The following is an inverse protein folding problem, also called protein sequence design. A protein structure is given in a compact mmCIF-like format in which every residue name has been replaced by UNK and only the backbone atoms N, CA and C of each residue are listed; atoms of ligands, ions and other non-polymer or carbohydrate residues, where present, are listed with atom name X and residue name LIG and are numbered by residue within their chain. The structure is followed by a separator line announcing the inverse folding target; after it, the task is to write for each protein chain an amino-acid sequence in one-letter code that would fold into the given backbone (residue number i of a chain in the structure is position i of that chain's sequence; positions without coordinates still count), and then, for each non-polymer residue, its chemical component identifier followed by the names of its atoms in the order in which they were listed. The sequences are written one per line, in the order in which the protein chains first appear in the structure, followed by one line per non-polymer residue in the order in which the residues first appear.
data_IF_163376455285
#
_entry.id   IF_163376455285
#
_cell.length_a   1.000
_cell.length_b   1.000
_cell.length_c   1.000
_cell.angle_alpha   90.00
_cell.angle_beta   90.00
_cell.angle_gamma   90.00
#
_symmetry.space_group_name_H-M   'P 1'
#
loop_
_entity.id
_entity.type
_entity.pdbx_description
1 polymer ?
#
# COMPACT_ATOMS: atom_id res chain seq x y z
N UNK A 1 22.46 22.53 42.55
CA UNK A 1 21.34 22.65 41.79
C UNK A 1 21.16 22.89 40.59
N UNK A 2 22.00 23.75 39.98
CA UNK A 2 22.49 23.79 38.38
C UNK A 2 22.79 22.77 37.66
N UNK A 3 23.81 22.03 38.46
CA UNK A 3 24.27 21.07 37.85
C UNK A 3 23.61 19.94 37.94
N UNK A 4 22.85 19.58 38.94
CA UNK A 4 22.41 18.74 39.41
C UNK A 4 20.67 18.82 38.43
N UNK A 5 20.61 19.65 37.99
CA UNK A 5 19.00 19.99 36.85
C UNK A 5 19.56 19.72 35.55
N UNK A 6 20.87 19.81 35.21
CA UNK A 6 21.39 19.20 33.90
C UNK A 6 21.82 18.21 33.95
N UNK A 7 22.37 17.69 35.19
CA UNK A 7 22.13 16.09 34.77
C UNK A 7 21.01 15.21 34.70
N UNK A 8 20.14 15.73 35.35
CA UNK A 8 18.80 15.16 34.96
C UNK A 8 18.18 15.20 33.61
N UNK A 9 18.21 16.37 33.10
CA UNK A 9 18.00 16.55 31.94
C UNK A 9 18.56 15.37 30.99
N UNK A 10 19.95 15.63 30.92
CA UNK A 10 20.69 14.91 30.27
C UNK A 10 20.10 13.21 30.23
N UNK A 11 19.91 12.80 31.40
CA UNK A 11 19.98 11.50 31.50
C UNK A 11 18.18 11.25 30.94
N UNK A 12 17.79 12.34 31.49
CA UNK A 12 15.70 12.04 30.61
C UNK A 12 16.22 11.74 29.44
N UNK A 13 16.75 12.98 28.45
CA UNK A 13 16.89 12.80 27.58
C UNK A 13 17.56 11.37 26.81
N UNK A 14 18.34 10.58 27.12
CA UNK A 14 18.97 9.90 27.44
C UNK A 14 18.33 8.31 27.39
N UNK A 15 17.53 8.55 28.35
CA UNK A 15 16.61 7.41 27.96
C UNK A 15 14.77 7.65 27.06
N UNK A 16 14.63 8.92 26.83
CA UNK A 16 13.93 8.86 26.05
C UNK A 16 14.34 8.35 24.08
N UNK A 17 15.20 8.83 24.18
CA UNK A 17 16.50 8.17 23.19
C UNK A 17 16.46 6.93 22.83
N UNK A 18 17.20 6.40 23.98
CA UNK A 18 16.86 4.62 23.95
C UNK A 18 15.22 3.98 23.82
N UNK A 19 14.14 4.33 24.58
CA UNK A 19 12.57 4.39 24.16
C UNK A 19 12.45 4.36 22.68
N UNK A 20 12.63 5.58 21.93
CA UNK A 20 12.38 5.50 20.84
C UNK A 20 12.94 4.57 19.86
N UNK A 21 14.52 4.72 19.55
CA UNK A 21 15.08 3.35 19.73
C UNK A 21 14.45 2.35 19.32
N UNK A 22 14.29 1.51 20.90
CA UNK A 22 13.61 0.74 21.06
C UNK A 22 12.32 0.22 20.58
N UNK A 23 11.41 1.05 20.51
CA UNK A 23 10.01 1.31 19.64
C UNK A 23 10.44 1.48 18.18
N UNK A 24 10.86 1.93 17.72
CA UNK A 24 11.16 1.81 16.05
C UNK A 24 11.82 0.46 15.41
N UNK A 25 12.53 -0.17 16.46
CA UNK A 25 12.98 -1.55 16.34
C UNK A 25 11.98 -2.52 16.04
N UNK A 26 10.64 -2.57 16.93
CA UNK A 26 9.58 -2.90 17.54
C UNK A 26 8.78 -2.96 16.01
N UNK A 27 8.60 -1.70 15.76
CA UNK A 27 7.53 -1.54 14.06
C UNK A 27 8.48 -2.10 13.27
N UNK A 28 9.55 -2.05 13.09
CA UNK A 28 10.47 -2.38 11.67
C UNK A 28 10.33 -4.37 12.21
N UNK A 29 10.20 -4.97 12.90
CA UNK A 29 9.78 -6.45 13.69
C UNK A 29 8.77 -6.14 12.80
N UNK A 30 7.55 -5.73 13.32
CA UNK A 30 6.00 -6.06 13.01
C UNK A 30 5.75 -5.67 11.60
N UNK A 31 6.43 -4.83 10.76
CA UNK A 31 6.44 -4.51 9.55
C UNK A 31 7.03 -5.67 8.94
N UNK A 32 8.34 -6.33 9.02
CA UNK A 32 9.28 -7.57 8.48
C UNK A 32 8.33 -8.99 9.02
N UNK A 33 7.78 -8.54 10.02
CA UNK A 33 6.99 -10.18 10.10
C UNK A 33 5.80 -10.31 9.29
N UNK A 34 5.50 -9.03 8.56
CA UNK A 34 4.50 -9.58 7.35
C UNK A 34 4.90 -9.83 6.12
N UNK A 35 6.18 -10.49 5.89
CA UNK A 35 7.13 -11.43 5.11
C UNK A 35 6.91 -12.86 5.19
N UNK A 36 6.80 -13.43 4.04
CA UNK A 36 6.27 -14.90 3.86
C UNK A 36 5.43 -15.39 3.09
N UNK A 37 5.00 -17.02 3.10
CA UNK A 37 3.92 -17.35 2.22
C UNK A 37 2.47 -16.94 3.17
N UNK A 38 1.32 -16.97 2.79
CA UNK A 38 -0.05 -16.49 3.33
C UNK A 38 -0.94 -17.85 2.20
N UNK A 39 -1.98 -18.03 3.16
CA UNK A 39 -3.09 -18.21 2.40
C UNK A 39 -3.51 -17.05 2.92
N UNK A 40 -4.29 -16.23 1.58
CA UNK A 40 -4.66 -14.85 1.74
C UNK A 40 -6.53 -15.06 1.35
N UNK A 41 -7.55 -14.73 2.65
CA UNK A 41 -8.83 -14.73 2.44
C UNK A 41 -8.74 -12.83 2.41
N UNK A 42 -9.43 -12.58 1.29
CA UNK A 42 -9.92 -11.59 0.42
C UNK A 42 -11.60 -11.71 0.89
N UNK A 43 -11.87 -10.74 1.85
CA UNK A 43 -13.61 -10.94 2.63
C UNK A 43 -14.08 -9.08 2.48
N UNK A 44 -14.73 -9.00 1.61
CA UNK A 44 -15.93 -7.74 1.69
C UNK A 44 -17.24 -7.52 1.48
N UNK A 45 -17.55 -6.81 2.04
CA UNK A 45 -19.20 -6.64 2.71
C UNK A 45 -19.47 -5.04 2.81
N UNK A 46 -20.35 -4.09 1.46
CA UNK A 46 -20.75 -3.45 1.97
C UNK A 46 -21.95 -3.49 3.24
N UNK A 47 -21.71 -2.51 3.97
CA UNK A 47 -22.71 -2.40 5.00
C UNK A 47 -23.80 -1.51 5.44
N UNK A 48 -23.65 -0.10 5.45
CA UNK A 48 -24.25 0.82 5.47
C UNK A 48 -24.71 1.41 4.34
N UNK A 49 -25.53 1.95 3.79
CA UNK A 49 -26.38 2.70 2.60
C UNK A 49 -26.79 3.72 2.58
N UNK A 50 -26.21 4.92 2.32
CA UNK A 50 -26.93 6.60 2.45
C UNK A 50 -26.87 7.01 1.26
N UNK A 51 -27.31 6.05 0.24
CA UNK A 51 -27.82 6.55 -0.93
C UNK A 51 -29.30 7.33 -1.25
N UNK A 52 -29.19 8.08 -1.77
CA UNK A 52 -30.93 8.32 -2.24
C UNK A 52 -31.83 7.84 -3.37
N UNK A 53 -30.91 7.23 -4.19
CA UNK A 53 -31.28 6.78 -5.08
C UNK A 53 -31.81 5.35 -4.86
N UNK A 54 -33.42 5.06 -5.26
CA UNK A 54 -34.06 3.92 -5.13
C UNK A 54 -33.66 2.76 -5.40
N UNK A 55 -33.13 3.04 -6.76
CA UNK A 55 -32.25 1.81 -8.01
C UNK A 55 -30.65 1.29 -7.23
N UNK A 56 -30.86 2.17 -5.90
CA UNK A 56 -28.79 1.56 -6.17
C UNK A 56 -29.02 0.06 -5.79
N UNK A 57 -27.79 -0.26 -6.31
CA UNK A 57 -27.20 -1.60 -5.91
C UNK A 57 -26.13 -1.71 -5.18
N UNK A 58 -26.13 -2.41 -3.86
CA UNK A 58 -24.84 -2.31 -2.85
C UNK A 58 -24.13 -3.60 -3.50
N UNK A 59 -22.85 -3.12 -3.47
CA UNK A 59 -21.47 -4.24 -3.43
C UNK A 59 -21.87 -5.37 -3.30
N UNK A 60 -21.80 -6.85 -4.18
CA UNK A 60 -22.08 -8.10 -3.73
C UNK A 60 -20.40 -8.50 -2.67
N UNK A 61 -20.97 -8.72 -1.91
CA UNK A 61 -20.29 -9.65 -0.69
C UNK A 61 -19.34 -10.52 -1.54
N UNK A 62 -18.26 -10.36 -0.86
CA UNK A 62 -17.10 -11.37 -1.84
C UNK A 62 -16.82 -12.05 -0.59
N UNK A 63 -16.06 -13.37 -1.15
CA UNK A 63 -15.29 -14.28 -0.32
C UNK A 63 -14.29 -14.85 -1.39
N UNK A 64 -13.25 -14.64 -1.49
CA UNK A 64 -12.13 -14.94 -2.22
C UNK A 64 -11.17 -15.24 -1.42
N UNK A 65 -9.89 -16.45 -1.95
CA UNK A 65 -8.47 -17.08 -1.63
C UNK A 65 -8.21 -16.67 -2.49
N UNK A 66 -6.25 -16.63 -1.99
CA UNK A 66 -5.12 -17.35 -2.76
C UNK A 66 -3.90 -17.61 -1.97
N UNK A 67 -3.12 -17.81 -2.54
CA UNK A 67 -1.78 -18.07 -2.14
C UNK A 67 -1.11 -16.49 -2.40
N UNK A 68 -0.19 -16.57 -1.50
CA UNK A 68 0.21 -15.10 -1.56
C UNK A 68 1.69 -15.20 -1.34
N UNK A 69 3.17 -14.63 -2.14
CA UNK A 69 4.47 -14.16 -1.07
C UNK A 69 4.84 -12.97 -1.27
N UNK A 70 5.04 -12.57 0.05
CA UNK A 70 5.73 -11.14 0.94
C UNK A 70 6.57 -10.98 0.50
N UNK A 71 7.52 -11.31 -0.86
CA UNK A 71 9.08 -10.71 -0.93
C UNK A 71 9.43 -9.50 -0.08
N UNK A 72 10.50 -9.66 0.89
CA UNK A 72 11.27 -8.66 1.44
C UNK A 72 12.43 -7.87 0.15
N UNK A 73 11.94 -7.11 -0.11
CA UNK A 73 13.11 -6.53 -1.52
C UNK A 73 13.87 -5.41 -0.67
N UNK A 74 13.69 -4.74 -0.27
CA UNK A 74 14.53 -4.14 1.41
C UNK A 74 13.93 -3.51 2.41
N UNK A 75 15.50 -3.88 3.32
CA UNK A 75 15.20 -3.79 4.49
C UNK A 75 16.37 -2.51 5.46
N UNK A 76 15.93 -1.38 4.87
CA UNK A 76 17.06 -0.21 5.66
C UNK A 76 16.83 0.79 6.74
N UNK A 77 17.83 1.54 7.18
CA UNK A 77 17.09 1.85 8.36
C UNK A 77 15.67 2.44 8.52
N UNK A 78 15.87 3.23 7.46
CA UNK A 78 14.48 4.57 7.41
C UNK A 78 13.34 3.61 6.03
N UNK A 79 13.98 2.51 5.66
CA UNK A 79 12.60 2.18 4.68
C UNK A 79 13.20 0.64 4.26
N UNK A 80 11.92 -0.28 4.47
CA UNK A 80 11.46 -1.16 3.97
C UNK A 80 10.65 -1.57 2.94
N UNK A 81 10.82 -2.76 2.05
CA UNK A 81 9.42 -2.47 0.84
C UNK A 81 9.70 -4.29 0.83
N UNK A 82 8.28 -4.05 0.52
CA UNK A 82 7.64 -5.77 0.09
C UNK A 82 7.09 -5.78 -0.43
N UNK A 83 6.93 -6.92 -1.58
CA UNK A 83 6.51 -6.83 -3.26
C UNK A 83 5.69 -8.09 -2.48
N UNK A 84 4.12 -8.08 -3.03
CA UNK A 84 3.12 -9.00 -2.56
C UNK A 84 3.05 -9.85 -4.27
N UNK A 85 3.23 -11.21 -4.28
CA UNK A 85 3.19 -12.02 -5.44
C UNK A 85 2.05 -13.20 -5.00
N UNK A 86 1.04 -12.78 -5.88
CA UNK A 86 -0.41 -13.89 -6.13
C UNK A 86 0.39 -15.49 -6.78
N UNK A 87 0.28 -16.12 -6.19
CA UNK A 87 0.17 -17.67 -6.88
C UNK A 87 -1.12 -17.45 -7.44
N UNK A 88 -1.30 -17.88 -8.79
CA UNK A 88 -2.83 -18.31 -9.17
C UNK A 88 -2.77 -19.54 -10.14
N UNK A 89 -3.74 -20.57 -10.18
CA UNK A 89 -4.32 -21.71 -11.73
C UNK A 89 -3.85 -22.56 -10.56
N UNK A 90 -3.54 -24.34 -11.02
CA UNK A 90 -3.40 -25.08 -10.48
C UNK A 90 -2.21 -25.22 -9.77
N UNK A 91 -2.19 -26.39 -8.80
CA UNK A 91 -0.92 -26.51 -8.24
C UNK A 91 0.66 -26.89 -9.18
N UNK A 92 -0.06 -27.50 -10.09
CA UNK A 92 1.27 -28.10 -11.35
C UNK A 92 1.47 -27.24 -12.20
N UNK A 93 0.38 -25.99 -12.89
CA UNK A 93 0.78 -25.19 -13.35
C UNK A 93 0.46 -23.76 -12.77
N UNK A 94 1.55 -23.30 -11.98
CA UNK A 94 1.27 -22.02 -11.29
C UNK A 94 1.28 -20.81 -12.10
N UNK A 95 0.64 -20.00 -11.76
CA UNK A 95 1.15 -18.41 -12.44
C UNK A 95 0.98 -17.62 -11.53
N UNK A 96 2.02 -16.41 -11.65
CA UNK A 96 2.48 -16.07 -10.79
C UNK A 96 2.13 -14.28 -11.18
N UNK A 97 1.46 -13.69 -10.26
CA UNK A 97 0.76 -12.09 -10.68
C UNK A 97 1.42 -11.11 -9.75
N UNK A 98 2.32 -10.33 -10.35
CA UNK A 98 2.67 -9.26 -9.17
C UNK A 98 1.89 -8.51 -8.87
N UNK A 99 1.61 -8.23 -7.17
CA UNK A 99 0.32 -8.17 -7.05
C UNK A 99 -0.58 -6.70 -6.73
N UNK A 100 0.63 -6.19 -5.63
CA UNK A 100 1.13 -4.87 -5.45
C UNK A 100 2.04 -4.90 -4.40
N UNK A 101 2.22 -3.38 -4.22
CA UNK A 101 3.74 -3.06 -3.53
C UNK A 101 3.64 -2.25 -2.49
N UNK A 102 4.46 -2.82 -1.00
CA UNK A 102 4.47 -1.34 0.22
C UNK A 102 6.02 -1.16 0.22
N UNK A 103 5.66 0.29 0.17
CA UNK A 103 7.08 0.85 0.69
C UNK A 103 6.34 1.62 2.15
N UNK A 104 7.24 0.84 3.03
CA UNK A 104 7.40 1.40 4.73
C UNK A 104 8.35 2.26 4.67
N UNK A 105 7.82 3.45 4.95
CA UNK A 105 8.98 4.72 5.40
C UNK A 105 9.01 5.71 6.32
N UNK A 106 9.93 5.99 7.25
CA UNK A 106 10.11 6.31 8.78
C UNK A 106 10.23 7.48 9.16
N UNK A 107 9.22 8.03 9.58
CA UNK A 107 9.07 9.77 9.73
C UNK A 107 9.25 10.29 8.26
N UNK A 108 8.36 9.81 7.25
CA UNK A 108 8.50 10.78 6.09
C UNK A 108 7.82 12.00 5.74
N UNK A 109 8.18 12.91 5.30
CA UNK A 109 7.57 13.98 4.89
C UNK A 109 6.68 14.62 3.46
N UNK A 110 7.06 13.54 2.81
CA UNK A 110 6.61 13.83 1.11
C UNK A 110 5.40 12.65 1.07
N UNK A 111 4.64 12.79 0.79
CA UNK A 111 3.11 12.36 0.63
C UNK A 111 2.44 12.41 -0.97
N UNK A 112 1.97 11.42 -1.54
CA UNK A 112 1.23 12.02 -2.82
C UNK A 112 -0.47 11.28 -2.76
N UNK A 113 -1.07 12.39 -2.23
CA UNK A 113 -2.89 11.79 -1.21
C UNK A 113 -3.21 11.97 -2.37
N UNK A 114 -3.80 10.47 -2.88
CA UNK A 114 -4.94 10.51 -3.97
C UNK A 114 -6.20 11.30 -4.13
N UNK A 115 -6.39 12.05 -5.10
CA UNK A 115 -7.71 13.02 -5.58
C UNK A 115 -9.11 12.47 -6.07
N UNK A 116 -8.97 11.59 -6.60
CA UNK A 116 -10.01 10.96 -7.82
C UNK A 116 -9.14 10.80 -8.51
N UNK A 117 -9.91 10.61 -10.21
CA UNK A 117 -9.91 10.50 -11.17
C UNK A 117 -8.22 10.44 -11.89
N UNK A 118 -7.31 9.78 -11.01
CA UNK A 118 -6.15 9.26 -11.31
C UNK A 118 -5.21 10.36 -11.03
N UNK A 119 -5.70 11.33 -10.14
CA UNK A 119 -5.02 12.35 -9.63
C UNK A 119 -4.61 12.35 -8.03
N UNK A 120 -3.16 12.74 -8.21
CA UNK A 120 -2.33 12.28 -6.80
C UNK A 120 -1.85 13.99 -6.31
N UNK A 121 -2.39 14.48 -5.36
CA UNK A 121 -1.62 15.50 -4.85
C UNK A 121 -0.64 15.49 -3.80
N UNK A 122 0.71 16.29 -4.08
CA UNK A 122 1.75 16.49 -3.65
C UNK A 122 1.65 17.05 -2.34
N UNK A 123 2.35 16.58 -1.31
CA UNK A 123 1.77 17.15 0.16
C UNK A 123 3.24 16.91 0.70
N UNK A 124 3.53 18.28 1.23
CA UNK A 124 4.70 17.86 2.23
C UNK A 124 4.16 18.69 3.47
N UNK A 125 4.78 17.68 4.74
CA UNK A 125 4.31 17.76 5.96
C UNK A 125 5.45 17.83 6.86
N UNK A 126 5.02 18.89 7.89
CA UNK A 126 6.31 19.35 9.04
C UNK A 126 6.49 18.16 9.44
N UNK A 127 7.82 17.70 9.70
CA UNK A 127 8.92 17.00 10.55
C UNK A 127 8.43 16.55 11.95
N UNK A 128 7.57 16.99 12.63
CA UNK A 128 7.16 17.00 13.59
C UNK A 128 5.55 16.68 13.71
N UNK A 129 4.97 16.37 12.53
CA UNK A 129 3.83 15.79 12.36
C UNK A 129 3.75 14.23 12.38
N UNK A 130 5.16 13.89 11.63
CA UNK A 130 5.20 12.50 11.14
C UNK A 130 6.36 11.93 12.23
N UNK A 131 6.70 12.60 13.03
CA UNK A 131 7.56 11.93 14.17
C UNK A 131 7.53 10.77 14.84
N UNK A 132 8.23 9.90 14.47
CA UNK A 132 7.98 7.82 15.02
C UNK A 132 6.58 7.49 14.43
N UNK A 133 6.27 8.25 13.38
CA UNK A 133 5.41 7.64 12.34
C UNK A 133 6.10 5.97 11.29
N UNK A 134 5.25 6.08 10.78
CA UNK A 134 5.57 5.41 9.49
C UNK A 134 4.77 5.36 8.53
N UNK A 135 5.33 6.02 7.19
CA UNK A 135 4.49 5.86 6.09
C UNK A 135 3.99 4.51 5.39
N UNK A 136 2.89 4.30 5.29
CA UNK A 136 2.71 3.06 4.34
C UNK A 136 2.22 3.87 2.90
N UNK A 137 3.47 3.51 1.81
CA UNK A 137 2.73 3.54 0.41
C UNK A 137 2.46 2.51 -0.13
N UNK A 138 1.45 2.79 -0.96
CA UNK A 138 0.88 1.14 -1.78
C UNK A 138 0.64 1.92 -3.08
N UNK A 139 1.25 0.87 -3.50
CA UNK A 139 1.72 0.65 -4.90
C UNK A 139 0.55 -0.16 -6.02
N UNK A 140 0.18 -0.09 -7.22
CA UNK A 140 -0.66 -0.77 -7.98
C UNK A 140 0.24 -2.20 -8.39
N UNK A 141 -0.24 -3.19 -9.74
CA UNK A 141 0.80 -4.19 -10.17
C UNK A 141 1.74 -3.84 -11.03
N UNK A 142 1.81 -2.14 -11.17
CA UNK A 142 2.59 -1.57 -12.12
C UNK A 142 3.44 -0.46 -11.85
N UNK A 143 3.02 -0.69 -10.23
CA UNK A 143 4.11 0.78 -9.46
C UNK A 143 3.55 1.67 -9.25
N UNK A 144 2.94 2.00 -10.05
CA UNK A 144 2.16 3.34 -10.06
C UNK A 144 1.21 3.56 -8.65
N UNK A 145 1.81 4.99 -8.34
CA UNK A 145 0.76 5.08 -7.28
C UNK A 145 -0.23 4.42 -6.90
N UNK A 146 -1.10 3.91 -5.56
CA UNK A 146 -2.20 3.72 -5.19
C UNK A 146 -2.85 4.71 -4.27
N UNK A 147 -2.59 4.43 -3.49
CA UNK A 147 -2.49 5.64 -2.22
C UNK A 147 -1.32 5.30 -0.87
N UNK A 148 -1.47 6.37 0.05
CA UNK A 148 -0.67 6.29 1.28
C UNK A 148 -1.04 6.96 2.31
N UNK A 149 -0.31 6.40 3.37
CA UNK A 149 -0.92 7.04 4.96
C UNK A 149 0.36 7.44 6.09
N UNK A 150 0.25 7.61 7.14
CA UNK A 150 1.72 7.88 7.97
C UNK A 150 0.78 7.72 9.11
N UNK A 151 1.32 6.83 10.14
CA UNK A 151 0.65 6.64 11.60
C UNK A 151 1.41 5.79 12.37
N UNK A 152 1.61 5.91 13.51
CA UNK A 152 2.54 5.18 14.73
C UNK A 152 2.04 4.14 14.61
N UNK A 153 3.04 2.96 15.08
CA UNK A 153 2.58 1.59 14.94
C UNK A 153 2.43 1.38 16.61
N UNK A 154 1.29 0.98 17.17
CA UNK A 154 1.29 0.86 18.66
C UNK A 154 1.60 -0.86 19.03
N UNK A 155 2.09 -1.33 20.14
CA UNK A 155 2.51 -2.01 20.70
C UNK A 155 2.55 -2.58 22.13
N UNK A 156 1.16 -2.98 22.30
CA UNK A 156 0.15 -3.23 23.49
C UNK A 156 -0.45 -4.61 24.08
N UNK A 157 -0.21 -5.40 24.79
CA UNK A 157 -0.97 -6.11 25.22
C UNK A 157 -0.27 -7.43 24.18
N UNK A 158 0.43 -7.95 23.64
CA UNK A 158 1.14 -8.82 23.16
C UNK A 158 0.70 -8.70 21.60
N UNK A 159 -0.18 -7.49 21.20
CA UNK A 159 -0.30 -7.25 20.02
C UNK A 159 0.14 -5.83 19.10
N UNK A 160 0.92 -6.04 18.08
CA UNK A 160 1.49 -4.91 17.32
C UNK A 160 0.30 -4.50 16.09
N UNK A 161 -0.19 -3.45 16.17
CA UNK A 161 -0.95 -2.58 14.66
C UNK A 161 -0.73 -1.56 14.61
N UNK A 162 -0.98 -0.81 13.53
CA UNK A 162 -0.71 0.40 12.56
C UNK A 162 -2.08 0.34 11.85
N UNK A 163 -2.47 1.96 12.38
CA UNK A 163 -3.86 2.03 11.23
C UNK A 163 -3.92 3.53 11.11
N UNK A 164 -4.09 4.00 10.01
CA UNK A 164 -4.07 5.25 9.39
C UNK A 164 -6.01 5.55 8.60
N UNK A 165 -5.83 6.59 8.39
CA UNK A 165 -6.87 6.56 6.92
C UNK A 165 -6.03 7.38 5.70
N UNK A 166 -6.60 6.94 4.46
CA UNK A 166 -5.71 7.07 3.36
C UNK A 166 -6.85 7.31 2.18
N UNK A 167 -7.13 8.36 1.23
CA UNK A 167 -7.78 8.30 0.09
C UNK A 167 -7.29 7.50 -1.03
N UNK A 168 -7.73 6.56 -1.62
CA UNK A 168 -7.53 5.54 -2.62
C UNK A 168 -8.40 5.45 -3.74
N UNK A 169 -8.16 5.00 -4.95
CA UNK A 169 -8.47 4.50 -6.23
C UNK A 169 -9.41 3.39 -5.71
N UNK A 170 -10.57 3.32 -6.20
CA UNK A 170 -11.26 1.81 -6.82
C UNK A 170 -10.50 0.97 -6.95
N UNK A 171 -11.03 -0.33 -6.31
CA UNK A 171 -10.12 -1.93 -6.68
C UNK A 171 -11.29 -2.28 -7.68
N UNK A 172 -10.39 -2.69 -8.80
CA UNK A 172 -11.18 -3.74 -9.76
C UNK A 172 -12.36 -4.20 -9.61
N UNK A 173 -12.80 -4.77 -8.83
CA UNK A 173 -14.04 -5.38 -8.39
C UNK A 173 -15.45 -4.47 -8.39
N UNK A 174 -15.34 -3.04 -8.07
CA UNK A 174 -15.92 -2.25 -8.02
C UNK A 174 -15.94 -1.57 -9.73
N UNK A 175 -14.65 -0.84 -9.83
CA UNK A 175 -14.79 0.40 -11.22
C UNK A 175 -14.96 -0.60 -12.24
N UNK A 176 -15.05 -1.61 -12.62
CA UNK A 176 -15.50 -2.85 -13.49
C UNK A 176 -17.02 -2.64 -13.60
N UNK A 177 -17.55 -2.66 -12.33
CA UNK A 177 -18.85 -2.82 -11.95
C UNK A 177 -20.04 -1.60 -11.88
N UNK A 178 -19.31 -0.92 -11.23
CA UNK A 178 -20.06 0.47 -10.61
C UNK A 178 -18.91 1.80 -11.40
N UNK A 179 -20.03 3.02 -11.57
CA UNK A 179 -19.69 4.08 -11.99
C UNK A 179 -20.35 5.07 -11.14
N UNK A 180 -21.35 5.46 -9.87
CA UNK A 180 -21.48 5.86 -8.81
C UNK A 180 -20.72 6.64 -8.12
N UNK A 181 -19.48 6.52 -7.66
CA UNK A 181 -18.37 7.07 -7.05
C UNK A 181 -17.32 6.58 -7.38
N UNK A 182 -16.13 7.75 -6.92
CA UNK A 182 -14.88 7.62 -7.56
C UNK A 182 -13.70 7.42 -6.78
N UNK A 183 -13.85 7.47 -5.55
CA UNK A 183 -12.74 7.48 -4.34
C UNK A 183 -13.44 6.69 -3.27
N UNK A 184 -12.82 6.35 -2.62
CA UNK A 184 -12.63 5.09 -1.55
C UNK A 184 -11.79 6.03 -0.45
N UNK A 185 -12.00 6.23 1.00
CA UNK A 185 -11.68 6.59 2.38
C UNK A 185 -11.25 4.75 2.43
N UNK A 186 -10.18 4.37 2.79
CA UNK A 186 -10.00 3.39 3.19
C UNK A 186 -9.58 3.78 4.75
N UNK A 187 -10.07 2.92 5.70
CA UNK A 187 -9.62 3.18 7.26
C UNK A 187 -8.74 2.08 7.51
N UNK A 188 -7.53 1.77 6.94
CA UNK A 188 -6.42 0.54 7.14
C UNK A 188 -6.24 0.24 8.35
N UNK A 189 -6.25 -0.97 8.91
CA UNK A 189 -5.68 -1.31 10.34
C UNK A 189 -4.51 -2.93 9.57
N UNK A 190 -3.65 -2.82 9.96
CA UNK A 190 -2.24 -3.48 9.89
C UNK A 190 -2.60 -4.02 11.22
N UNK A 191 -2.62 -5.21 11.78
CA UNK A 191 -2.43 -6.44 12.78
C UNK A 191 -1.28 -7.62 12.97
N UNK A 192 -0.50 -7.17 13.17
CA UNK A 192 0.66 -8.39 13.42
C UNK A 192 0.70 -9.29 14.81
N UNK A 193 0.39 -10.67 14.43
CA UNK A 193 0.23 -11.55 15.30
C UNK A 193 1.34 -12.90 14.97
N UNK A 194 1.42 -14.07 15.41
CA UNK A 194 1.95 -15.23 15.51
C UNK A 194 1.65 -15.99 14.22
N UNK A 195 0.76 -16.18 14.23
CA UNK A 195 0.05 -16.94 13.37
C UNK A 195 -0.18 -16.12 12.02
N UNK A 196 0.38 -14.89 11.61
CA UNK A 196 0.33 -14.18 10.29
C UNK A 196 0.03 -12.70 10.72
N UNK A 197 -0.71 -11.99 9.69
CA UNK A 197 -1.61 -10.28 9.78
C UNK A 197 -2.62 -10.84 9.18
N UNK A 198 -3.61 -9.34 9.82
CA UNK A 198 -4.95 -9.29 9.41
C UNK A 198 -4.70 -7.62 8.78
N UNK A 199 -5.35 -7.34 7.75
CA UNK A 199 -5.58 -6.45 7.39
C UNK A 199 -6.98 -5.79 7.40
N UNK A 200 -7.44 -5.41 7.90
CA UNK A 200 -8.72 -4.79 8.40
C UNK A 200 -9.55 -3.62 8.31
N UNK A 201 -10.03 -3.19 7.46
CA UNK A 201 -10.82 -1.78 6.59
C UNK A 201 -12.10 -1.76 7.07
N UNK A 202 -12.34 -0.53 7.31
CA UNK A 202 -13.34 0.43 7.29
C UNK A 202 -13.64 1.45 6.12
N UNK A 203 -13.79 1.09 5.40
CA UNK A 203 -14.07 1.75 3.73
C UNK A 203 -15.44 3.09 3.94
N UNK A 204 -15.21 3.90 3.40
CA UNK A 204 -16.46 4.57 2.75
C UNK A 204 -15.92 4.85 1.62
N UNK A 205 -17.06 4.66 0.75
CA UNK A 205 -17.64 5.09 -0.80
C UNK A 205 -17.69 5.94 -1.01
N UNK A 206 -17.21 6.89 -1.95
CA UNK A 206 -17.02 8.81 -1.92
C UNK A 206 -17.24 9.15 -3.25
N UNK A 207 -18.34 9.98 -3.01
CA UNK A 207 -18.58 10.68 -4.29
C UNK A 207 -18.01 11.84 -4.40
N UNK A 208 -16.68 12.12 -5.12
CA UNK A 208 -16.02 13.48 -4.68
C UNK A 208 -16.33 14.49 -6.11
N UNK A 209 -16.73 15.74 -5.81
CA UNK A 209 -16.50 16.86 -7.47
C UNK A 209 -15.96 17.85 -6.62
N UNK A 210 -15.12 18.45 -7.48
CA UNK A 210 -14.46 19.25 -7.28
C UNK A 210 -15.11 20.86 -6.88
N UNK A 211 -14.92 21.61 -5.96
CA UNK A 211 -15.93 22.67 -5.28
C UNK A 211 -16.90 22.00 -4.45
N UNK A 212 -17.04 20.99 -4.00
CA UNK A 212 -18.35 20.51 -3.54
C UNK A 212 -18.03 19.11 -2.50
N UNK A 213 -18.69 19.22 -1.00
CA UNK A 213 -18.16 18.61 -0.42
C UNK A 213 -18.64 17.63 -0.57
N UNK A 214 -17.70 16.30 -0.26
CA UNK A 214 -17.42 14.69 -0.19
C UNK A 214 -19.36 14.28 0.19
N UNK A 215 -19.95 13.55 -0.44
CA UNK A 215 -20.91 12.82 -0.35
C UNK A 215 -20.32 11.38 0.22
N UNK A 216 -20.57 10.83 1.38
CA UNK A 216 -20.43 8.84 1.44
C UNK A 216 -21.38 8.62 0.54
N UNK A 217 -21.36 7.53 -0.15
CA UNK A 217 -22.20 6.60 -0.46
C UNK A 217 -22.58 5.40 0.00
N UNK A 218 -21.40 4.72 0.63
CA UNK A 218 -21.71 3.60 1.32
C UNK A 218 -20.66 3.22 2.23
N UNK A 219 -20.55 2.27 3.43
CA UNK A 219 -19.74 2.22 4.37
C UNK A 219 -19.81 0.43 3.97
N UNK A 220 -18.37 -0.13 3.89
CA UNK A 220 -18.04 -1.50 3.35
C UNK A 220 -16.97 -2.05 4.57
N UNK A 221 -17.05 -3.19 4.71
CA UNK A 221 -16.23 -3.46 5.48
C UNK A 221 -14.99 -4.48 4.74
N UNK A 222 -13.58 -4.22 4.90
CA UNK A 222 -13.33 -5.07 4.54
C UNK A 222 -12.36 -6.04 4.99
N UNK A 223 -11.72 -7.29 5.09
CA UNK A 223 -11.04 -8.25 5.79
C UNK A 223 -10.37 -8.99 5.41
N UNK A 224 -8.97 -8.75 5.54
CA UNK A 224 -7.99 -9.51 4.23
C UNK A 224 -7.16 -10.29 5.45
N UNK A 225 -7.36 -11.66 5.23
CA UNK A 225 -6.50 -12.57 6.25
C UNK A 225 -5.42 -13.06 5.65
N UNK A 226 -4.28 -13.35 6.45
CA UNK A 226 -3.10 -13.97 6.15
C UNK A 226 -2.80 -14.66 6.89
N UNK A 227 -3.29 -15.93 6.40
CA UNK A 227 -2.45 -17.03 7.48
C UNK A 227 -1.30 -17.92 7.17
N UNK A 228 -0.09 -17.52 7.87
CA UNK A 228 0.61 -18.02 7.34
C UNK A 228 1.16 -19.39 6.94
N UNK A 229 1.77 -19.59 6.26
CA UNK A 229 2.07 -21.44 5.52
C UNK A 229 3.57 -21.25 5.19
N UNK A 230 4.23 -22.74 4.99
CA UNK A 230 5.27 -22.80 4.97
C UNK A 230 5.35 -22.28 3.75
N UNK A 231 6.86 -21.90 3.58
CA UNK A 231 7.24 -20.88 2.58
C UNK A 231 7.36 -21.88 0.98
N UNK A 232 7.61 -22.93 1.26
CA UNK A 232 7.79 -24.04 0.05
C UNK A 232 7.16 -23.86 -0.64
N UNK A 233 5.85 -23.81 -0.13
CA UNK A 233 3.89 -23.70 -0.99
C UNK A 233 4.32 -22.39 -1.89
N UNK A 234 4.72 -21.56 -1.93
CA UNK A 234 5.13 -20.21 -2.64
C UNK A 234 6.52 -20.32 -3.75
N UNK A 235 7.08 -21.46 -3.76
CA UNK A 235 8.23 -21.47 -4.41
C UNK A 235 8.53 -21.02 -6.05
N UNK A 236 6.50 -21.12 -6.22
CA UNK A 236 6.88 -20.69 -7.37
C UNK A 236 6.33 -19.16 -7.46
N UNK A 237 6.13 -18.56 -6.86
CA UNK A 237 6.34 -16.82 -6.56
C UNK A 237 7.99 -16.70 -6.47
N UNK A 238 8.58 -17.34 -5.25
CA UNK A 238 10.07 -16.73 -4.98
C UNK A 238 10.85 -17.14 -6.04
N UNK A 239 10.89 -18.27 -7.06
CA UNK A 239 11.76 -18.51 -8.19
C UNK A 239 11.45 -17.54 -9.65
N UNK A 240 9.96 -16.80 -9.83
CA UNK A 240 9.32 -15.87 -10.77
C UNK A 240 10.22 -14.54 -10.28
N UNK A 241 10.28 -14.22 -8.61
CA UNK A 241 10.41 -12.78 -8.12
C UNK A 241 12.49 -12.87 -9.07
N UNK A 242 13.22 -14.23 -8.29
CA UNK A 242 14.42 -14.24 -9.13
C UNK A 242 14.43 -13.82 -10.27
N UNK A 243 14.16 -14.37 -10.97
CA UNK A 243 14.22 -13.72 -12.30
C UNK A 243 13.45 -12.35 -13.24
N UNK A 244 12.50 -11.85 -12.41
CA UNK A 244 11.64 -10.71 -13.07
C UNK A 244 12.17 -9.31 -11.38
N UNK A 245 12.36 -9.57 -11.03
CA UNK A 245 12.82 -8.73 -9.77
C UNK A 245 14.12 -7.59 -10.13
N UNK A 246 15.24 -7.87 -11.18
CA UNK A 246 15.71 -6.98 -11.25
C UNK A 246 15.09 -6.25 -12.44
N UNK A 247 14.50 -6.42 -13.36
CA UNK A 247 13.73 -5.59 -14.07
C UNK A 247 12.79 -4.71 -13.48
N UNK A 248 11.76 -5.38 -12.80
CA UNK A 248 10.64 -4.48 -11.89
C UNK A 248 11.71 -3.39 -10.83
N UNK A 249 12.76 -3.33 -10.68
CA UNK A 249 14.02 -2.50 -10.46
C UNK A 249 13.77 -1.43 -11.13
N UNK A 250 14.14 -1.52 -12.33
CA UNK A 250 14.25 -0.65 -13.23
C UNK A 250 12.84 0.14 -13.28
N UNK A 251 11.67 -0.26 -13.24
CA UNK A 251 10.39 -0.02 -13.44
C UNK A 251 10.38 0.81 -11.89
N UNK A 252 10.88 0.78 -10.51
CA UNK A 252 10.82 1.23 -9.60
C UNK A 252 11.38 2.61 -9.17
N UNK A 253 12.59 2.13 -10.34
CA UNK A 253 13.66 3.52 -10.33
C UNK A 253 13.11 4.56 -11.09
N UNK A 254 12.45 4.02 -12.33
CA UNK A 254 11.34 5.35 -13.00
C UNK A 254 11.02 6.14 -12.10
N UNK A 255 9.85 5.40 -11.45
CA UNK A 255 8.89 5.73 -10.34
C UNK A 255 9.66 7.17 -9.30
N UNK A 256 10.83 6.14 -8.84
CA UNK A 256 11.19 7.21 -7.72
C UNK A 256 11.92 8.46 -8.08
N UNK A 257 11.98 8.27 -9.63
CA UNK A 257 12.51 9.65 -10.51
C UNK A 257 11.77 10.45 -10.03
N UNK A 258 10.14 10.21 -10.71
CA UNK A 258 8.92 10.95 -10.93
C UNK A 258 8.06 11.28 -9.50
N UNK A 259 8.35 10.43 -8.62
CA UNK A 259 8.41 10.54 -7.35
C UNK A 259 9.19 11.92 -6.40
N UNK A 260 10.72 12.18 -6.93
CA UNK A 260 11.09 13.12 -6.57
C UNK A 260 11.38 14.39 -7.28
N UNK A 261 10.08 14.70 -8.13
CA UNK A 261 10.16 16.03 -8.64
C UNK A 261 8.94 16.63 -7.65
N UNK A 262 8.45 15.69 -6.73
CA UNK A 262 7.72 16.50 -5.93
C UNK A 262 6.57 17.69 -6.54
N UNK A 263 5.65 17.34 -7.11
CA UNK A 263 5.00 17.65 -8.15
C UNK A 263 3.56 16.86 -7.62
N UNK A 264 2.66 17.36 -8.17
CA UNK A 264 1.06 16.72 -8.34
C UNK A 264 0.76 15.97 -9.88
N UNK A 265 0.86 14.68 -9.64
CA UNK A 265 1.02 12.99 -10.89
C UNK A 265 -0.70 13.01 -10.90
N UNK A 266 -0.65 13.11 -12.47
CA UNK A 266 -2.15 13.14 -13.12
C UNK A 266 -1.47 12.17 -13.89
N UNK A 267 -2.39 10.45 -13.95
CA UNK A 267 -1.80 9.46 -14.99
C UNK A 267 -3.23 9.27 -15.73
N UNK A 268 -2.87 9.32 -17.20
CA UNK A 268 -3.58 8.73 -18.17
C UNK A 268 -4.28 7.31 -17.67
N UNK A 269 -5.68 7.19 -17.87
CA UNK A 269 -6.14 6.03 -17.90
C UNK A 269 -5.78 4.79 -18.28
N UNK A 270 -5.54 5.14 -19.55
CA UNK A 270 -5.35 4.17 -21.24
C UNK A 270 -3.98 5.13 -21.95
N UNK A 271 -3.22 4.65 -22.68
CA UNK A 271 -2.14 4.88 -23.82
C UNK A 271 -2.62 3.80 -24.82
N UNK A 272 -2.35 4.07 -25.96
CA UNK A 272 -2.64 3.30 -26.94
C UNK A 272 -3.98 2.14 -26.59
N UNK A 273 -4.91 2.67 -26.15
CA UNK A 273 -6.01 1.76 -25.81
C UNK A 273 -6.01 1.19 -24.50
N UNK A 274 -4.71 0.91 -23.73
CA UNK A 274 -4.28 0.13 -23.05
C UNK A 274 -3.78 0.35 -21.66
N UNK A 275 -3.70 0.28 -20.27
CA UNK A 275 -3.21 0.45 -19.35
C UNK A 275 -1.63 0.33 -19.06
N UNK A 276 -1.52 0.93 -17.94
CA UNK A 276 -0.30 0.63 -18.31
C UNK A 276 0.43 -0.56 -17.21
N UNK A 277 -0.14 -1.19 -16.59
CA UNK A 277 0.14 -2.60 -16.33
C UNK A 277 0.48 -3.25 -17.95
N UNK A 278 -0.73 -3.06 -18.37
CA UNK A 278 -0.79 -4.41 -19.86
C UNK A 278 0.59 -4.20 -20.92
N UNK A 279 1.03 -3.16 -20.82
CA UNK A 279 2.35 -2.72 -21.57
C UNK A 279 3.32 -3.25 -21.02
N UNK A 280 3.77 -3.36 -19.47
CA UNK A 280 4.90 -4.21 -18.86
C UNK A 280 4.62 -5.37 -18.48
N UNK A 281 3.48 -5.77 -18.43
CA UNK A 281 2.98 -7.55 -18.35
C UNK A 281 3.62 -8.11 -20.07
N UNK A 282 3.46 -7.22 -20.95
CA UNK A 282 3.53 -8.14 -22.48
C UNK A 282 4.47 -8.62 -22.74
N UNK A 283 4.46 -10.05 -23.05
CA UNK A 283 5.52 -10.88 -23.65
C UNK A 283 6.56 -10.11 -24.37
N UNK A 284 6.63 -9.57 -25.14
CA UNK A 284 7.47 -8.83 -26.00
C UNK A 284 7.93 -7.60 -25.68
N UNK A 285 7.70 -7.53 -24.09
CA UNK A 285 8.39 -6.01 -23.65
C UNK A 285 9.81 -5.83 -23.36
N UNK A 286 10.15 -4.88 -24.44
CA UNK A 286 11.56 -4.38 -23.69
C UNK A 286 11.68 -3.98 -22.92
N UNK A 287 12.86 -4.50 -21.34
CA UNK A 287 12.81 -4.12 -20.20
C UNK A 287 14.07 -3.40 -19.77
N UNK A 288 14.59 -2.92 -21.26
CA UNK A 288 15.43 -1.34 -21.12
C UNK A 288 15.26 -0.22 -20.36
N UNK A 289 15.75 0.64 -19.71
CA UNK A 289 15.58 1.60 -19.16
C UNK A 289 14.83 2.49 -20.19
N UNK A 290 15.41 2.71 -21.20
CA UNK A 290 14.59 3.87 -21.98
C UNK A 290 13.53 3.34 -22.21
N UNK A 291 12.85 2.04 -22.83
CA UNK A 291 11.71 1.81 -23.32
C UNK A 291 11.19 2.02 -21.80
N UNK A 292 11.14 1.28 -20.58
CA UNK A 292 10.37 1.65 -19.41
C UNK A 292 10.16 2.90 -19.53
N UNK A 293 11.13 4.00 -19.14
CA UNK A 293 10.82 5.33 -19.08
C UNK A 293 9.85 5.90 -19.81
N UNK A 294 10.24 5.25 -21.54
CA UNK A 294 9.74 6.20 -22.56
C UNK A 294 7.68 5.22 -22.15
N UNK A 295 7.93 4.75 -21.94
CA UNK A 295 6.35 3.47 -21.53
C UNK A 295 5.96 4.25 -20.33
N UNK A 296 6.29 4.89 -19.28
CA UNK A 296 5.59 5.29 -18.18
C UNK A 296 5.52 6.92 -18.00
N UNK A 297 6.45 7.15 -18.95
CA UNK A 297 6.25 8.76 -19.38
C UNK A 297 4.79 8.93 -20.50
N UNK A 298 4.64 8.46 -21.10
CA UNK A 298 3.38 8.56 -21.79
C UNK A 298 1.99 8.21 -20.87
N UNK A 299 1.93 7.67 -20.18
CA UNK A 299 0.98 7.54 -18.87
C UNK A 299 0.91 8.97 -18.15
N UNK A 300 2.17 9.57 -17.83
CA UNK A 300 1.88 10.55 -17.12
C UNK A 300 1.47 12.15 -17.52
N UNK A 301 0.28 12.66 -17.48
CA UNK A 301 0.12 13.73 -17.78
C UNK A 301 0.65 14.72 -17.36
N UNK A 302 1.23 16.06 -18.25
CA UNK A 302 2.09 17.38 -17.75
C UNK A 302 0.99 18.30 -18.07
#
# INVERSE_FOLDING_TARGET
MKQLLIFTAVCLMFAFQANAQSKKKKDQQAIKSMCGCYEVGFNFAETFEYSDDENYVPSKVKHDKALEWVQLVSDDKEKIVMQHLLVVGKPDSPRIIKHWRQDWLFENTDLYTYNGDNVWNYVSLPKEQVKGQWTQKVYQVDDSPRYEGSAAWIHEDGQSYWENAADAPLPRREYTKRSDYNLTLRNNRHVVAEEGWVHDQDNKKIIRKEGVTDVVLAEEKGFNTYKKVDDSRCLAAQNWWKEHGANWAKVRTKWDNVFAEKQDLKLNAKVDGMPLYAHLFSEDFDSSEDNIAKTIDAFILK
#
